data_IF_998221026357
#
_entry.id   IF_998221026357
#
_cell.length_a   1.000
_cell.length_b   1.000
_cell.length_c   1.000
_cell.angle_alpha   90.00
_cell.angle_beta   90.00
_cell.angle_gamma   90.00
#
_symmetry.space_group_name_H-M   'P 1'
#
loop_
_entity.id
_entity.type
_entity.pdbx_description
1 polymer ?
#
# COMPACT_ATOMS: atom_id res chain seq x y z
N UNK A 1 -5.96 4.44 6.93
CA UNK A 1 -5.52 4.23 5.38
C UNK A 1 -5.66 3.04 4.85
N UNK A 2 -6.37 3.68 3.50
CA UNK A 2 -6.89 2.68 2.54
C UNK A 2 -5.53 2.05 1.91
N UNK A 3 -5.23 0.75 1.64
CA UNK A 3 -4.36 -0.37 1.63
C UNK A 3 -4.00 0.00 0.53
N UNK A 4 -3.25 0.11 -1.01
CA UNK A 4 -3.43 -0.04 -2.20
C UNK A 4 -3.18 -1.26 -2.99
N UNK A 5 -4.56 -1.56 -3.72
CA UNK A 5 -5.03 -2.52 -4.07
C UNK A 5 -3.86 -3.01 -4.96
N UNK A 6 -3.17 -4.16 -5.21
CA UNK A 6 -2.28 -4.58 -5.97
C UNK A 6 -2.59 -5.50 -6.64
N UNK A 7 -2.12 -5.53 -7.51
CA UNK A 7 -2.51 -6.41 -8.95
C UNK A 7 -1.28 -6.77 -9.62
N UNK A 8 -1.44 -8.31 -10.13
CA UNK A 8 -0.32 -9.06 -10.96
C UNK A 8 -1.21 -9.50 -11.68
N UNK A 9 -0.24 -9.76 -12.74
CA UNK A 9 -0.41 -9.97 -14.81
C UNK A 9 0.04 -11.80 -14.12
N UNK A 10 -1.26 -12.08 -15.13
CA UNK A 10 -0.62 -13.68 -14.55
C UNK A 10 -0.66 -14.30 -16.22
N UNK A 11 -1.76 -13.89 -17.25
CA UNK A 11 -1.82 -14.24 -18.67
C UNK A 11 -2.12 -12.26 -19.18
N UNK A 12 -1.12 -12.72 -20.49
CA UNK A 12 -1.60 -11.33 -21.73
C UNK A 12 -3.04 -11.53 -22.60
N UNK A 13 -3.22 -13.02 -22.68
CA UNK A 13 -3.97 -13.05 -23.89
C UNK A 13 -5.71 -13.73 -22.59
N UNK A 14 -6.67 -13.17 -23.65
CA UNK A 14 -7.57 -13.70 -22.79
C UNK A 14 -7.79 -14.86 -22.69
N UNK A 15 -8.36 -15.80 -21.83
CA UNK A 15 -8.58 -17.48 -22.31
C UNK A 15 -10.04 -17.44 -22.95
N UNK A 16 -10.91 -16.64 -23.11
CA UNK A 16 -12.09 -16.11 -23.81
C UNK A 16 -12.13 -15.50 -24.91
N UNK A 17 -13.09 -15.47 -26.04
CA UNK A 17 -13.09 -15.12 -27.28
C UNK A 17 -13.59 -13.87 -27.12
N UNK A 18 -13.29 -13.36 -25.98
CA UNK A 18 -13.94 -11.85 -25.64
C UNK A 18 -13.21 -10.61 -26.44
N UNK A 19 -13.36 -9.92 -27.23
CA UNK A 19 -12.49 -8.89 -27.81
C UNK A 19 -12.03 -7.46 -26.39
N UNK A 20 -10.71 -7.36 -26.03
CA UNK A 20 -10.66 -6.98 -25.00
C UNK A 20 -10.93 -5.21 -25.50
N UNK A 21 -11.05 -4.44 -24.81
CA UNK A 21 -10.72 -2.95 -25.19
C UNK A 21 -9.57 -2.30 -25.28
N UNK A 22 -9.42 -2.03 -26.46
CA UNK A 22 -8.08 -1.33 -26.78
C UNK A 22 -6.81 -0.94 -25.86
N UNK A 23 -7.82 -0.30 -24.71
CA UNK A 23 -6.65 0.38 -23.65
C UNK A 23 -6.39 -0.37 -23.04
N UNK A 24 -6.81 -1.61 -22.76
CA UNK A 24 -6.88 -2.53 -21.39
C UNK A 24 -5.43 -3.47 -22.29
N UNK A 25 -5.66 -3.73 -23.37
CA UNK A 25 -5.01 -4.29 -24.43
C UNK A 25 -3.36 -3.70 -24.51
N UNK A 26 -3.18 -2.44 -24.65
CA UNK A 26 -2.46 -1.46 -24.58
C UNK A 26 -1.74 -1.62 -23.48
N UNK A 27 -2.10 -1.52 -22.11
CA UNK A 27 -1.53 -1.50 -20.58
C UNK A 27 -0.58 -3.11 -20.20
N UNK A 28 -1.94 -3.81 -21.13
CA UNK A 28 -1.20 -5.61 -20.39
C UNK A 28 -0.16 -5.98 -21.18
N UNK A 29 0.14 -5.44 -22.76
CA UNK A 29 1.22 -5.75 -23.40
C UNK A 29 1.89 -4.97 -23.69
N UNK A 30 2.44 -3.83 -23.08
CA UNK A 30 3.99 -3.78 -21.90
C UNK A 30 4.05 -4.16 -21.16
N UNK A 31 3.34 -5.02 -20.37
CA UNK A 31 3.75 -5.87 -18.96
C UNK A 31 4.15 -6.89 -19.67
N UNK A 32 4.90 -7.46 -18.71
CA UNK A 32 5.22 -8.91 -18.63
C UNK A 32 4.85 -9.53 -17.57
N UNK A 33 4.50 -11.63 -18.38
CA UNK A 33 3.76 -12.16 -16.62
C UNK A 33 4.37 -12.13 -15.96
N UNK A 34 3.55 -11.85 -14.72
CA UNK A 34 4.39 -11.95 -13.40
C UNK A 34 4.35 -10.65 -12.93
N UNK A 35 4.45 -9.76 -13.75
CA UNK A 35 4.50 -8.22 -13.41
C UNK A 35 3.93 -7.70 -12.14
N UNK A 36 3.97 -6.80 -11.71
CA UNK A 36 3.13 -6.49 -10.01
C UNK A 36 2.62 -5.34 -10.07
N UNK A 37 1.89 -4.31 -10.32
CA UNK A 37 1.19 -2.55 -10.24
C UNK A 37 0.37 -2.75 -9.33
N UNK A 38 0.40 -1.21 -9.22
CA UNK A 38 -0.33 -0.58 -8.27
C UNK A 38 -1.68 0.43 -9.30
N UNK A 39 -2.46 0.69 -8.82
CA UNK A 39 -3.79 1.75 -9.86
C UNK A 39 -2.69 3.10 -9.88
N UNK A 40 -2.21 3.27 -8.88
CA UNK A 40 -1.54 4.48 -8.93
C UNK A 40 -0.09 4.55 -10.16
N UNK A 41 0.36 3.61 -9.82
CA UNK A 41 1.90 3.11 -10.75
C UNK A 41 1.49 3.49 -12.26
N UNK A 42 0.01 2.66 -12.59
CA UNK A 42 -0.53 2.88 -14.36
C UNK A 42 -0.84 4.14 -14.48
N UNK A 43 -1.41 4.77 -14.09
CA UNK A 43 -2.26 6.13 -14.00
C UNK A 43 -0.64 7.27 -14.19
N UNK A 44 0.42 7.10 -13.26
CA UNK A 44 1.44 7.87 -13.66
C UNK A 44 2.10 7.68 -15.03
N UNK A 45 2.29 6.11 -14.89
CA UNK A 45 3.12 5.76 -16.08
C UNK A 45 2.27 6.27 -17.66
N UNK A 46 1.26 5.93 -17.62
CA UNK A 46 0.36 6.09 -19.17
C UNK A 46 -0.47 7.40 -18.89
N UNK A 47 -0.01 8.14 -18.09
CA UNK A 47 -0.95 9.86 -17.97
C UNK A 47 -1.20 10.48 -18.76
N UNK A 48 -0.18 10.39 -19.79
CA UNK A 48 -0.97 11.12 -20.97
C UNK A 48 -1.43 10.03 -22.15
N UNK A 49 -1.58 8.93 -22.23
CA UNK A 49 -2.68 8.11 -23.07
C UNK A 49 -3.93 7.88 -22.81
N UNK A 50 -3.65 7.65 -21.00
CA UNK A 50 -5.04 7.75 -20.33
C UNK A 50 -5.77 8.98 -20.44
N UNK A 51 -5.34 9.92 -20.02
CA UNK A 51 -5.65 11.38 -19.30
C UNK A 51 -6.23 12.40 -20.57
N UNK A 52 -5.77 12.07 -21.85
CA UNK A 52 -5.87 12.54 -23.12
C UNK A 52 -7.54 12.19 -23.10
N UNK A 53 -8.03 11.28 -23.17
CA UNK A 53 -9.26 11.19 -23.16
C UNK A 53 -10.35 11.59 -21.88
N UNK A 54 -10.05 12.03 -20.61
CA UNK A 54 -10.98 12.11 -19.32
C UNK A 54 -10.65 13.49 -18.94
N UNK A 55 -11.78 14.26 -18.68
CA UNK A 55 -11.75 15.60 -17.99
C UNK A 55 -11.35 15.41 -16.61
N UNK A 56 -10.85 14.99 -15.63
CA UNK A 56 -10.40 14.72 -14.71
C UNK A 56 -9.19 13.10 -14.36
N UNK A 57 -8.80 13.12 -13.64
CA UNK A 57 -8.09 12.32 -12.68
C UNK A 57 -8.92 10.95 -12.22
N UNK A 58 -9.90 11.13 -11.65
CA UNK A 58 -10.91 10.52 -10.60
C UNK A 58 -11.20 9.67 -11.89
N UNK A 59 -12.26 10.55 -12.64
CA UNK A 59 -12.45 9.91 -13.81
C UNK A 59 -11.92 8.43 -14.70
N UNK A 60 -10.47 8.78 -14.76
CA UNK A 60 -9.59 7.85 -15.38
C UNK A 60 -9.37 7.15 -14.51
N UNK A 61 -8.65 7.09 -13.13
CA UNK A 61 -8.84 6.39 -11.86
C UNK A 61 -10.03 5.22 -11.82
N UNK A 62 -11.65 5.54 -11.67
CA UNK A 62 -12.84 4.89 -12.27
C UNK A 62 -12.77 3.96 -13.33
N UNK A 63 -12.57 4.69 -14.05
CA UNK A 63 -12.48 3.82 -15.65
C UNK A 63 -11.49 2.78 -15.41
N UNK A 64 -9.87 2.93 -15.36
CA UNK A 64 -9.27 1.76 -14.90
C UNK A 64 -9.53 0.52 -13.68
N UNK A 65 -10.48 0.93 -12.53
CA UNK A 65 -11.19 0.21 -11.68
C UNK A 65 -12.04 -1.00 -12.83
N UNK A 66 -12.87 0.12 -13.15
CA UNK A 66 -13.68 -1.35 -14.29
C UNK A 66 -13.15 -1.89 -15.22
N UNK A 67 -11.83 -0.98 -16.10
CA UNK A 67 -10.96 -2.05 -17.02
C UNK A 67 -10.42 -3.21 -16.27
N UNK A 68 -9.91 -3.06 -14.73
CA UNK A 68 -9.37 -3.89 -14.04
C UNK A 68 -10.41 -5.35 -13.54
N UNK A 69 -11.38 -4.88 -13.50
CA UNK A 69 -12.27 -5.65 -13.04
C UNK A 69 -12.86 -6.80 -14.16
N UNK A 70 -13.03 -6.79 -15.54
CA UNK A 70 -13.08 -6.60 -16.57
C UNK A 70 -12.04 -7.54 -16.88
N UNK A 71 -10.82 -7.39 -16.99
CA UNK A 71 -9.53 -7.82 -17.19
C UNK A 71 -9.24 -9.02 -15.82
N UNK A 72 -9.66 -8.96 -14.30
CA UNK A 72 -9.85 -9.92 -13.02
C UNK A 72 -10.86 -10.97 -13.53
N UNK A 73 -12.11 -10.47 -14.29
CA UNK A 73 -13.25 -11.45 -14.88
C UNK A 73 -12.63 -12.87 -15.94
N UNK A 74 -11.65 -12.14 -16.71
CA UNK A 74 -11.02 -13.10 -17.87
C UNK A 74 -9.62 -13.44 -17.30
N UNK A 75 -9.55 -13.30 -15.64
CA UNK A 75 -8.28 -14.41 -15.18
C UNK A 75 -6.48 -13.56 -16.08
N UNK A 76 -7.00 -12.75 -16.47
CA UNK A 76 -5.89 -11.66 -16.37
C UNK A 76 -5.20 -11.15 -15.76
N UNK A 77 -5.57 -10.74 -14.77
CA UNK A 77 -4.82 -10.36 -13.39
C UNK A 77 -5.70 -10.60 -12.29
N UNK A 78 -4.70 -10.60 -11.09
CA UNK A 78 -5.51 -11.03 -9.93
C UNK A 78 -4.96 -10.21 -8.91
N UNK A 79 -5.99 -10.12 -7.64
CA UNK A 79 -5.54 -9.27 -6.89
C UNK A 79 -5.00 -10.20 -5.84
N UNK A 80 -3.52 -9.41 -5.74
CA UNK A 80 -2.44 -10.32 -4.39
C UNK A 80 -2.55 -9.08 -3.43
N UNK A 81 -2.33 -10.12 -2.34
CA UNK A 81 -2.84 -9.76 -0.37
C UNK A 81 -1.24 -9.31 -0.68
N UNK A 82 -0.23 -9.82 -1.18
CA UNK A 82 1.18 -9.00 -0.91
C UNK A 82 1.18 -7.79 -0.32
N UNK A 83 1.47 -7.65 1.28
CA UNK A 83 1.90 -6.37 1.67
C UNK A 83 3.24 -6.03 0.81
N UNK A 84 3.12 -4.89 0.43
CA UNK A 84 4.09 -4.40 -0.58
C UNK A 84 4.50 -3.35 0.68
N UNK A 85 5.72 -3.96 1.16
CA UNK A 85 6.46 -2.95 2.39
C UNK A 85 6.66 -1.88 1.25
N UNK A 86 6.62 -0.65 1.81
CA UNK A 86 7.39 0.49 0.81
C UNK A 86 8.44 0.04 1.29
N UNK A 87 9.57 0.11 0.14
CA UNK A 87 11.15 0.55 0.27
C UNK A 87 11.80 1.24 1.01
N UNK A 88 11.30 2.43 1.50
CA UNK A 88 11.43 2.79 2.15
C UNK A 88 11.80 2.29 4.16
N UNK A 89 10.58 1.42 4.05
CA UNK A 89 9.77 1.18 4.98
C UNK A 89 11.33 -0.29 5.34
N UNK A 90 11.31 -1.00 4.46
CA UNK A 90 12.28 -1.69 4.39
C UNK A 90 13.53 -1.30 5.21
N UNK A 91 13.79 -0.45 4.70
CA UNK A 91 15.41 0.41 4.92
C UNK A 91 14.84 1.10 6.61
N UNK A 92 13.70 1.20 7.26
CA UNK A 92 13.63 1.37 8.48
C UNK A 92 14.15 0.58 9.45
N UNK A 93 14.77 1.16 10.34
CA UNK A 93 15.47 0.75 11.47
C UNK A 93 14.33 0.18 12.79
N UNK A 94 14.40 -1.20 12.22
CA UNK A 94 13.50 -1.93 12.77
C UNK A 94 13.73 -1.51 14.81
N UNK A 95 12.47 -1.89 15.45
CA UNK A 95 12.51 -2.00 17.23
C UNK A 95 13.48 -3.26 17.82
N UNK A 96 14.09 -3.93 16.46
CA UNK A 96 15.40 -4.83 17.06
C UNK A 96 16.37 -4.23 16.89
N UNK A 97 16.30 -3.39 16.01
CA UNK A 97 17.64 -2.31 15.59
C UNK A 97 17.66 -1.59 16.65
N UNK A 98 16.46 -0.60 17.19
CA UNK A 98 16.74 0.21 18.23
C UNK A 98 16.52 -0.53 19.85
N UNK A 99 15.80 -1.75 20.00
CA UNK A 99 16.63 -2.63 21.33
C UNK A 99 17.59 -2.41 21.30
N UNK A 100 18.22 -3.33 20.34
CA UNK A 100 19.87 -3.66 20.45
C UNK A 100 20.83 -2.13 20.75
N UNK A 101 20.48 -0.78 20.07
CA UNK A 101 21.38 0.19 20.44
C UNK A 101 21.01 0.49 21.92
N UNK A 102 19.77 0.55 22.06
CA UNK A 102 19.31 0.64 23.90
C UNK A 102 20.03 -0.35 24.78
N UNK A 103 19.66 -1.69 24.34
CA UNK A 103 20.74 -2.76 25.14
C UNK A 103 22.25 -2.59 25.10
N UNK A 104 23.00 -1.49 24.57
CA UNK A 104 24.34 -1.48 24.82
C UNK A 104 24.19 -0.22 25.31
N UNK A 105 22.85 0.72 26.06
CA UNK A 105 23.10 1.40 26.90
C UNK A 105 22.91 1.33 27.96
N UNK A 106 24.52 1.42 28.58
CA UNK A 106 24.39 1.15 30.56
C UNK A 106 23.38 2.20 31.06
N UNK A 107 22.17 2.29 30.63
CA UNK A 107 21.22 2.62 31.91
C UNK A 107 20.96 1.59 32.02
N UNK A 108 21.12 1.52 33.97
CA UNK A 108 21.11 0.64 34.85
C UNK A 108 19.51 0.73 35.01
N UNK A 109 18.65 -0.03 35.17
CA UNK A 109 17.20 -0.32 35.31
C UNK A 109 17.21 0.37 36.30
N UNK A 110 16.50 1.90 36.46
CA UNK A 110 16.13 2.21 37.40
C UNK A 110 14.96 1.23 38.10
N UNK A 111 15.17 1.40 39.62
CA UNK A 111 14.50 0.34 40.48
C UNK A 111 12.38 0.44 40.57
N UNK A 112 11.70 1.12 39.44
CA UNK A 112 10.56 0.84 38.91
C UNK A 112 9.92 -0.34 39.16
N UNK A 113 8.92 -0.12 40.06
CA UNK A 113 7.90 -1.57 39.70
C UNK A 113 7.29 -1.89 39.03
N UNK A 114 7.81 -1.73 37.56
CA UNK A 114 6.97 -1.89 36.50
C UNK A 114 7.84 -2.75 35.38
N UNK A 115 7.73 -4.08 34.87
CA UNK A 115 8.88 -4.67 34.33
C UNK A 115 8.73 -3.42 33.08
N UNK A 116 10.19 -4.28 31.74
CA UNK A 116 10.36 -3.23 30.72
C UNK A 116 9.09 -3.51 29.52
N UNK A 117 8.16 -4.82 29.66
CA UNK A 117 7.11 -4.92 28.92
C UNK A 117 5.95 -3.96 29.27
N UNK A 118 5.67 -3.77 30.17
CA UNK A 118 4.62 -2.98 31.09
C UNK A 118 4.98 -1.34 30.38
N UNK A 119 5.91 -1.20 30.74
CA UNK A 119 6.62 0.33 30.27
C UNK A 119 6.26 0.49 28.90
N UNK A 120 6.67 -0.44 27.84
CA UNK A 120 6.98 -0.33 26.60
C UNK A 120 5.29 -0.35 26.09
N UNK A 121 4.55 -1.51 26.66
CA UNK A 121 3.08 -1.40 26.51
C UNK A 121 1.79 -0.33 26.66
N UNK A 122 3.00 0.57 27.78
CA UNK A 122 2.22 1.79 28.23
C UNK A 122 2.78 2.68 27.28
N UNK A 123 3.54 3.07 26.95
CA UNK A 123 4.33 3.80 25.63
C UNK A 123 3.64 3.77 24.36
N UNK A 124 3.40 2.48 23.62
CA UNK A 124 2.76 1.72 22.76
C UNK A 124 0.87 2.46 23.01
N UNK A 125 0.85 2.38 24.03
CA UNK A 125 -0.84 3.14 24.27
C UNK A 125 -1.04 4.08 23.84
N UNK A 126 0.01 5.09 24.52
CA UNK A 126 0.12 6.73 24.67
C UNK A 126 0.54 6.93 22.86
N UNK A 127 1.26 6.25 22.46
CA UNK A 127 1.50 6.64 21.00
C UNK A 127 0.39 6.48 19.81
N UNK A 128 -0.47 5.05 20.43
CA UNK A 128 -1.69 5.05 19.61
C UNK A 128 -2.57 5.76 20.22
N UNK A 129 -2.74 6.41 21.23
CA UNK A 129 -3.85 7.39 21.59
C UNK A 129 -3.04 8.84 21.02
N UNK A 130 -1.92 9.49 20.62
CA UNK A 130 -1.82 10.56 20.13
C UNK A 130 -2.29 10.80 18.61
N UNK A 131 -1.86 9.23 17.72
CA UNK A 131 -2.41 9.21 16.63
C UNK A 131 -4.11 8.66 16.23
N UNK A 132 -4.42 8.37 17.25
CA UNK A 132 -5.80 8.07 17.15
C UNK A 132 -6.83 9.30 17.16
N UNK A 133 -7.72 9.48 15.66
CA UNK A 133 -8.16 11.03 15.44
C UNK A 133 -9.31 11.30 16.38
N UNK A 134 -9.85 10.28 16.96
CA UNK A 134 -11.00 10.76 17.98
C UNK A 134 -10.17 11.33 19.56
N UNK A 135 -9.28 11.03 19.79
CA UNK A 135 -7.78 11.95 21.26
C UNK A 135 -7.55 13.36 20.49
N UNK A 136 -7.15 13.57 19.26
CA UNK A 136 -7.05 14.45 18.92
C UNK A 136 -7.34 15.73 19.70
N UNK A 137 -9.03 15.73 18.88
CA UNK A 137 -10.27 16.70 19.05
C UNK A 137 -10.12 17.08 20.47
N UNK A 138 -9.09 16.48 21.75
CA UNK A 138 -9.73 17.30 22.97
C UNK A 138 -8.28 17.99 23.59
N UNK A 139 -7.48 17.70 22.37
CA UNK A 139 -6.05 18.80 22.66
C UNK A 139 -5.74 19.85 21.55
N UNK A 140 -6.89 20.28 20.78
CA UNK A 140 -6.94 21.31 20.45
C UNK A 140 -8.23 22.84 20.88
N UNK A 141 -8.77 22.38 21.55
CA UNK A 141 -9.82 23.47 22.12
C UNK A 141 -9.34 23.45 23.70
N UNK A 142 -8.01 23.89 23.71
CA UNK A 142 -7.15 24.54 24.67
C UNK A 142 -6.45 25.75 24.23
#
# INVERSE_FOLDING_TARGET
MRTATIYEVISITPKSNIKLPEKLQRILSDESVGSIFTISEILNKYSASILSGYKTKEVAYNTLINLLSIAKKEKLVKTTRKTIIPKYFENLETIAYWQSQLRGSRFKHSEGKSSTRKQYLYHLWIFNKQFNPRCLRLYLTK
#
